data_IF_401487515459
#
_entry.id   IF_401487515459
#
_cell.length_a   1.000
_cell.length_b   1.000
_cell.length_c   1.000
_cell.angle_alpha   90.00
_cell.angle_beta   90.00
_cell.angle_gamma   90.00
#
_symmetry.space_group_name_H-M   'P 1'
#
loop_
_entity.id
_entity.type
_entity.pdbx_description
1 polymer ?
#
# COMPACT_ATOMS: atom_id res chain seq x y z
N UNK A 1 -3.34 5.50 -3.27
CA UNK A 1 -2.69 4.95 -2.09
C UNK A 1 -0.93 4.31 -2.18
N UNK A 2 -0.25 5.09 -2.02
CA UNK A 2 1.11 4.33 -2.16
C UNK A 2 1.63 3.36 -1.22
N UNK A 3 2.50 2.41 -1.32
CA UNK A 3 2.91 1.40 -0.49
C UNK A 3 4.17 1.94 0.62
N UNK A 4 4.01 1.35 1.53
CA UNK A 4 5.06 1.77 2.50
C UNK A 4 5.46 0.68 3.28
N UNK A 5 7.16 0.34 3.21
CA UNK A 5 7.36 -0.60 4.09
C UNK A 5 7.76 -0.14 5.54
N UNK A 6 7.31 -1.21 6.67
CA UNK A 6 7.43 -0.45 8.15
C UNK A 6 8.91 -0.72 8.42
N UNK A 7 9.30 0.60 8.95
CA UNK A 7 10.90 0.76 9.20
C UNK A 7 10.98 -0.01 10.47
N UNK A 8 11.65 -1.06 10.99
CA UNK A 8 12.09 -2.01 11.22
C UNK A 8 11.71 -3.87 11.63
N UNK A 9 10.82 -3.91 10.52
CA UNK A 9 10.40 -5.25 10.13
C UNK A 9 10.38 -5.32 8.69
N UNK A 10 10.04 -4.56 7.80
CA UNK A 10 10.27 -4.87 6.15
C UNK A 10 8.91 -5.05 5.81
N UNK A 11 7.69 -5.23 6.14
CA UNK A 11 6.54 -5.50 6.02
C UNK A 11 5.69 -4.28 5.43
N UNK A 12 4.77 -4.98 4.36
CA UNK A 12 4.18 -3.81 3.58
C UNK A 12 3.33 -3.54 3.85
N UNK A 13 2.72 -2.02 3.96
CA UNK A 13 1.26 -1.86 3.77
C UNK A 13 1.01 -0.59 3.02
N UNK A 14 -0.23 -0.36 2.77
CA UNK A 14 -0.70 1.14 2.21
C UNK A 14 -0.22 1.89 3.11
N UNK A 15 0.07 3.16 2.21
CA UNK A 15 0.75 4.15 3.08
C UNK A 15 -0.39 4.69 4.50
N UNK A 16 -1.68 4.79 4.02
CA UNK A 16 -2.54 5.34 4.98
C UNK A 16 -2.65 4.32 5.92
N UNK A 17 -3.06 3.00 5.76
CA UNK A 17 -3.20 1.90 6.97
C UNK A 17 -2.11 1.68 7.83
N UNK A 18 -0.78 2.45 7.21
CA UNK A 18 0.30 2.59 8.45
C UNK A 18 0.29 3.47 9.41
N UNK A 19 0.39 5.05 8.41
CA UNK A 19 -0.02 5.98 9.31
C UNK A 19 -1.43 6.11 10.15
N UNK A 20 -2.51 5.35 9.91
CA UNK A 20 -3.30 5.52 10.80
C UNK A 20 -2.97 4.28 12.09
N UNK A 21 -2.45 3.40 11.74
CA UNK A 21 -2.04 2.33 12.76
C UNK A 21 -1.17 2.98 13.70
N UNK A 22 -0.09 3.14 12.71
CA UNK A 22 1.11 3.23 13.87
C UNK A 22 1.28 4.86 14.24
N UNK A 23 0.78 6.13 13.39
CA UNK A 23 0.76 7.30 13.76
C UNK A 23 -0.53 8.04 14.24
N UNK A 24 -1.64 8.00 14.16
CA UNK A 24 -3.18 8.33 14.69
C UNK A 24 -3.13 7.57 15.59
N UNK A 25 -2.83 6.00 15.34
CA UNK A 25 -3.32 5.44 16.94
C UNK A 25 -2.19 5.59 18.29
N UNK A 26 -1.19 5.55 17.55
CA UNK A 26 -0.40 5.41 18.65
C UNK A 26 0.02 4.35 19.02
N UNK A 27 0.07 3.34 17.64
CA UNK A 27 0.55 2.14 18.33
C UNK A 27 2.15 1.80 17.08
N UNK A 28 3.14 2.18 18.03
CA UNK A 28 4.25 1.96 17.26
C UNK A 28 5.12 0.87 17.25
N UNK A 29 4.39 0.10 16.43
CA UNK A 29 4.23 -1.43 15.96
C UNK A 29 3.61 -1.67 14.83
N UNK A 30 4.61 -2.90 14.05
CA UNK A 30 4.08 -3.01 13.01
C UNK A 30 2.69 -3.85 13.19
N UNK A 31 1.37 -3.17 12.09
CA UNK A 31 0.23 -4.27 12.30
C UNK A 31 0.35 -6.01 11.90
N UNK A 32 1.02 -6.14 11.36
CA UNK A 32 1.37 -7.86 10.84
C UNK A 32 1.97 -8.51 12.10
N UNK A 33 3.26 -8.00 12.26
CA UNK A 33 3.94 -8.69 13.49
C UNK A 33 4.97 -8.03 14.61
N UNK A 34 3.89 -7.25 14.71
CA UNK A 34 4.14 -6.13 16.30
C UNK A 34 5.37 -5.77 16.53
N UNK A 35 6.25 -6.12 15.39
CA UNK A 35 7.85 -5.51 15.85
C UNK A 35 7.92 -3.65 15.99
N UNK A 36 8.72 -3.55 16.82
CA UNK A 36 9.05 -1.95 17.12
C UNK A 36 9.32 -1.60 15.50
N UNK A 37 8.49 -0.34 15.75
CA UNK A 37 8.83 0.70 14.77
C UNK A 37 10.05 1.46 14.82
N UNK A 38 10.60 2.38 13.78
CA UNK A 38 11.55 3.54 14.00
C UNK A 38 10.57 4.56 14.57
N UNK A 39 11.17 4.90 15.73
CA UNK A 39 10.57 6.23 16.25
C UNK A 39 10.13 7.64 15.93
N UNK A 40 11.14 8.08 14.55
CA UNK A 40 10.98 9.25 14.05
C UNK A 40 10.57 9.10 12.26
N UNK A 41 11.17 7.45 11.83
CA UNK A 41 10.93 7.17 10.22
C UNK A 41 10.03 5.76 10.10
N UNK A 42 8.84 5.95 10.88
CA UNK A 42 8.00 4.33 10.91
C UNK A 42 7.31 3.93 9.87
N UNK A 43 7.41 4.32 8.58
CA UNK A 43 6.95 4.23 7.23
C UNK A 43 7.77 4.60 6.08
N UNK A 44 8.72 3.79 5.53
CA UNK A 44 9.21 4.20 4.38
C UNK A 44 8.54 3.90 2.66
N UNK A 45 8.54 4.96 2.23
CA UNK A 45 8.48 4.40 0.46
C UNK A 45 8.63 3.08 -0.07
N UNK A 46 7.81 2.36 -0.27
CA UNK A 46 8.12 0.78 -1.26
C UNK A 46 7.84 0.88 -2.32
N UNK A 47 8.70 2.28 -3.50
CA UNK A 47 8.27 2.05 -4.33
C UNK A 47 8.73 0.72 -5.48
N UNK A 48 9.09 0.04 -5.39
CA UNK A 48 9.57 -1.24 -5.95
C UNK A 48 8.09 -2.24 -5.56
N UNK A 49 7.06 -2.65 -4.64
CA UNK A 49 6.24 -2.60 -4.53
C UNK A 49 5.01 -1.85 -5.35
N UNK A 50 4.88 -0.92 -5.11
CA UNK A 50 4.27 0.28 -5.67
C UNK A 50 3.93 -0.12 -7.21
N UNK A 51 5.66 -0.51 -7.96
CA UNK A 51 5.44 -0.71 -9.51
C UNK A 51 5.20 -2.24 -9.52
N UNK A 52 5.23 -3.01 -8.48
CA UNK A 52 4.78 -4.25 -8.89
C UNK A 52 3.40 -4.40 -8.93
N UNK A 53 2.47 -3.63 -8.21
CA UNK A 53 1.00 -3.60 -8.08
C UNK A 53 1.07 -2.87 -9.09
N UNK A 54 1.17 -2.26 -9.39
CA UNK A 54 0.66 -1.10 -10.77
C UNK A 54 1.03 -2.01 -12.01
N UNK A 55 1.56 -2.86 -12.32
CA UNK A 55 2.48 -4.14 -13.45
C UNK A 55 1.18 -4.97 -13.12
N UNK A 56 1.22 -5.87 -12.61
CA UNK A 56 0.32 -6.79 -11.86
C UNK A 56 -1.58 -6.25 -12.14
N UNK A 57 -1.88 -5.08 -11.38
CA UNK A 57 -3.24 -4.83 -12.20
C UNK A 57 -3.33 -4.75 -14.33
N UNK A 58 -2.09 -3.82 -14.75
CA UNK A 58 -2.50 -3.69 -15.87
C UNK A 58 -2.52 -5.37 -16.38
N UNK A 59 -1.60 -6.21 -16.03
CA UNK A 59 -1.50 -7.48 -16.68
C UNK A 59 -2.94 -8.17 -16.59
N UNK A 60 -3.84 -8.10 -15.18
CA UNK A 60 -5.28 -8.67 -15.00
C UNK A 60 -6.07 -8.28 -16.24
N UNK A 61 -5.97 -6.49 -16.39
CA UNK A 61 -6.63 -6.24 -17.15
C UNK A 61 -6.30 -6.46 -18.72
N UNK A 62 -5.42 -6.63 -19.37
CA UNK A 62 -4.95 -7.59 -20.56
C UNK A 62 -5.34 -8.85 -20.86
N UNK A 63 -5.63 -9.81 -19.75
CA UNK A 63 -5.89 -11.07 -19.71
C UNK A 63 -7.38 -11.05 -19.56
N UNK A 64 -8.14 -9.99 -19.59
CA UNK A 64 -9.73 -10.19 -19.83
C UNK A 64 -10.39 -9.78 -18.41
N UNK A 65 -9.79 -9.34 -17.51
CA UNK A 65 -10.34 -9.20 -16.67
C UNK A 65 -11.42 -7.53 -16.17
N UNK A 66 -12.16 -7.33 -16.96
CA UNK A 66 -13.10 -6.04 -17.40
C UNK A 66 -13.14 -4.84 -16.23
N UNK A 67 -13.16 -5.66 -14.71
CA UNK A 67 -13.33 -4.64 -13.55
C UNK A 67 -12.23 -3.53 -13.58
N UNK A 68 -10.85 -4.17 -14.15
CA UNK A 68 -9.57 -3.60 -14.25
C UNK A 68 -9.09 -2.84 -15.58
N UNK A 69 -9.53 -2.91 -16.46
CA UNK A 69 -9.79 -1.75 -17.89
C UNK A 69 -10.73 -0.30 -17.90
N UNK A 70 -10.58 0.23 -18.77
CA UNK A 70 -10.63 1.24 -18.98
C UNK A 70 -12.09 1.79 -18.64
N UNK A 71 -12.39 2.27 -17.58
CA UNK A 71 -14.05 2.21 -17.06
C UNK A 71 -14.57 1.18 -16.21
N UNK A 72 -13.70 0.23 -16.13
CA UNK A 72 -13.74 -0.46 -15.19
C UNK A 72 -14.15 0.02 -13.25
N UNK A 73 -14.80 -0.80 -12.48
CA UNK A 73 -14.93 0.16 -11.21
C UNK A 73 -14.33 -0.15 -10.33
N UNK A 74 -13.17 -1.28 -10.58
CA UNK A 74 -11.60 -1.38 -9.66
C UNK A 74 -10.63 -0.71 -9.94
N UNK A 75 -10.79 -0.27 -11.10
CA UNK A 75 -9.81 0.75 -11.46
C UNK A 75 -9.63 1.98 -11.33
N UNK A 76 -11.06 2.56 -11.51
CA UNK A 76 -11.66 3.67 -10.68
C UNK A 76 -11.41 4.10 -9.42
N UNK A 77 -11.79 3.01 -8.67
CA UNK A 77 -11.74 2.69 -7.57
C UNK A 77 -11.11 3.09 -6.86
N UNK A 78 -9.60 2.28 -7.61
CA UNK A 78 -8.16 2.30 -6.97
C UNK A 78 -7.41 3.48 -7.49
N UNK A 79 -7.84 4.14 -8.11
CA UNK A 79 -7.43 5.88 -8.89
C UNK A 79 -7.75 6.56 -7.74
N UNK A 80 -9.07 6.76 -7.45
CA UNK A 80 -10.11 7.87 -6.64
C UNK A 80 -9.23 7.80 -5.50
N UNK A 81 -8.54 6.68 -4.74
CA UNK A 81 -7.66 6.45 -3.53
C UNK A 81 -6.52 7.14 -3.97
N UNK A 82 -6.41 7.52 -5.07
CA UNK A 82 -4.46 7.80 -5.22
C UNK A 82 -4.70 9.35 -5.16
N UNK A 83 -5.55 10.20 -5.53
CA UNK A 83 -6.02 11.31 -5.32
C UNK A 83 -5.77 11.80 -3.43
#
# INVERSE_FOLDING_TARGET
VASHLVNGCGHTLCGSCGYQWIVEKHRNTCPVCRAQCHALTPLIPNITADNFVHKHLRVRARLGDEDWQVGGWKLLEWQARKE
#
